data_IF_853882320230
#
_entry.id   IF_853882320230
#
_cell.length_a   1.000
_cell.length_b   1.000
_cell.length_c   1.000
_cell.angle_alpha   90.00
_cell.angle_beta   90.00
_cell.angle_gamma   90.00
#
_symmetry.space_group_name_H-M   'P 1'
#
loop_
_entity.id
_entity.type
_entity.pdbx_description
1 polymer ?
#
# COMPACT_ATOMS: atom_id res chain seq x y z
N UNK A 1 -27.42 -17.88 -15.54
CA UNK A 1 -26.28 -17.44 -14.94
C UNK A 1 -25.53 -16.11 -15.43
N UNK A 2 -25.87 -14.83 -15.10
CA UNK A 2 -24.90 -13.48 -15.44
C UNK A 2 -23.53 -14.30 -15.29
N UNK A 3 -22.75 -13.76 -16.54
CA UNK A 3 -21.31 -13.75 -16.44
C UNK A 3 -21.10 -12.45 -15.42
N UNK A 4 -20.70 -12.07 -14.41
CA UNK A 4 -20.30 -11.16 -13.91
C UNK A 4 -18.54 -10.76 -14.41
N UNK A 5 -18.71 -9.30 -14.22
CA UNK A 5 -17.25 -9.19 -15.41
C UNK A 5 -15.57 -9.70 -14.84
N UNK A 6 -15.10 -10.27 -15.71
CA UNK A 6 -14.08 -11.06 -15.12
C UNK A 6 -12.70 -10.39 -14.71
N UNK A 7 -13.26 -9.01 -15.01
CA UNK A 7 -12.06 -8.14 -14.20
C UNK A 7 -12.82 -6.98 -13.97
N UNK A 8 -12.16 -6.51 -12.44
CA UNK A 8 -12.38 -5.56 -11.91
C UNK A 8 -11.38 -4.06 -11.80
N UNK A 9 -11.74 -3.02 -12.07
CA UNK A 9 -10.64 -2.01 -12.17
C UNK A 9 -11.37 -0.56 -11.44
N UNK A 10 -10.85 -0.45 -10.65
CA UNK A 10 -10.42 0.89 -9.45
C UNK A 10 -9.54 1.78 -9.62
N UNK A 11 -9.87 2.96 -9.40
CA UNK A 11 -8.77 3.82 -9.61
C UNK A 11 -8.65 4.52 -8.36
N UNK A 12 -7.17 4.54 -7.28
CA UNK A 12 -7.51 5.14 -6.17
C UNK A 12 -6.51 6.41 -6.53
N UNK A 13 -6.62 7.28 -5.58
CA UNK A 13 -6.00 8.51 -5.24
C UNK A 13 -5.64 8.97 -3.83
N UNK A 14 -4.92 9.28 -3.31
CA UNK A 14 -4.54 9.57 -1.66
C UNK A 14 -3.48 10.96 -2.09
N UNK A 15 -3.76 11.70 -1.07
CA UNK A 15 -2.92 12.89 -0.81
C UNK A 15 -2.55 12.83 0.72
N UNK A 16 -1.00 12.85 1.02
CA UNK A 16 -0.06 12.50 2.08
C UNK A 16 -0.06 14.21 2.39
N UNK A 17 -0.20 14.74 4.03
CA UNK A 17 1.03 16.05 4.07
C UNK A 17 2.10 15.60 4.92
N UNK A 18 3.26 16.00 5.10
CA UNK A 18 4.00 16.03 6.16
C UNK A 18 4.16 16.91 7.31
N UNK A 19 3.67 16.54 8.36
CA UNK A 19 3.81 16.96 9.49
C UNK A 19 5.08 17.61 10.45
N UNK A 20 5.88 16.51 9.96
CA UNK A 20 7.26 16.63 10.48
C UNK A 20 7.97 17.97 10.66
N UNK A 21 8.08 18.13 11.47
CA UNK A 21 9.67 19.77 11.67
C UNK A 21 10.71 19.27 10.28
N UNK A 22 11.14 20.28 10.09
CA UNK A 22 12.08 20.34 9.35
C UNK A 22 13.30 19.91 9.56
N UNK A 23 14.43 19.11 9.12
CA UNK A 23 15.61 18.57 9.88
C UNK A 23 16.67 19.97 9.69
N UNK A 24 16.51 20.64 8.93
CA UNK A 24 17.18 22.36 9.30
C UNK A 24 16.02 23.51 9.81
N UNK A 25 15.89 23.79 11.17
CA UNK A 25 15.27 24.66 11.21
C UNK A 25 15.37 26.35 10.60
N UNK A 26 16.34 26.20 10.37
CA UNK A 26 16.90 27.47 9.71
C UNK A 26 16.19 27.69 8.10
N UNK A 27 15.84 26.68 7.42
CA UNK A 27 15.28 26.58 6.28
C UNK A 27 13.69 26.08 6.45
N UNK A 28 12.78 26.78 6.42
CA UNK A 28 11.77 26.52 6.55
C UNK A 28 10.81 25.83 5.29
N UNK A 29 10.73 25.12 5.33
CA UNK A 29 10.03 23.96 4.55
C UNK A 29 8.49 24.49 3.76
N UNK A 30 8.26 25.12 2.81
CA UNK A 30 7.26 25.54 2.27
C UNK A 30 5.98 24.50 2.77
N UNK A 31 4.31 25.22 2.77
CA UNK A 31 3.10 24.15 2.78
C UNK A 31 3.25 23.25 1.80
N UNK A 32 3.51 23.86 0.11
CA UNK A 32 2.73 22.89 -0.85
C UNK A 32 4.42 21.92 -1.11
N UNK A 33 5.38 22.15 -0.36
CA UNK A 33 6.80 20.79 -0.50
C UNK A 33 6.25 19.73 0.42
N UNK A 34 5.56 20.14 1.53
CA UNK A 34 4.71 19.21 2.41
C UNK A 34 4.41 18.19 1.98
N UNK A 35 3.48 18.18 1.01
CA UNK A 35 2.13 17.12 0.20
C UNK A 35 3.24 16.37 -0.97
N UNK A 36 2.42 15.35 -0.69
CA UNK A 36 3.01 13.77 -1.73
C UNK A 36 1.19 13.33 -2.16
N UNK A 37 1.45 12.59 -3.55
CA UNK A 37 0.05 12.39 -4.21
C UNK A 37 0.68 10.74 -3.81
N UNK A 38 -0.12 10.02 -4.15
CA UNK A 38 -0.40 8.27 -4.91
C UNK A 38 -1.68 8.11 -5.64
N UNK A 39 -0.90 7.71 -7.02
CA UNK A 39 -2.33 7.48 -7.42
C UNK A 39 -2.23 5.62 -8.16
N UNK A 40 -3.18 4.99 -8.20
CA UNK A 40 -3.12 3.28 -8.41
C UNK A 40 -4.22 3.12 -9.53
N UNK A 41 -3.89 2.42 -10.30
CA UNK A 41 -5.14 1.86 -10.90
C UNK A 41 -5.08 0.39 -10.50
N UNK A 42 -6.11 -0.49 -9.60
CA UNK A 42 -6.42 -1.52 -9.12
C UNK A 42 -7.22 -2.33 -9.97
N UNK A 43 -6.45 -3.12 -10.56
CA UNK A 43 -6.82 -4.18 -11.68
C UNK A 43 -6.78 -5.57 -11.20
N UNK A 44 -8.30 -5.91 -10.89
CA UNK A 44 -8.50 -7.15 -9.83
C UNK A 44 -9.20 -8.38 -10.44
N UNK A 45 -8.81 -9.65 -10.58
CA UNK A 45 -9.62 -10.49 -10.84
C UNK A 45 -9.56 -11.85 -10.11
N UNK A 46 -10.91 -12.22 -9.66
CA UNK A 46 -11.42 -13.36 -8.76
C UNK A 46 -11.48 -14.33 -9.46
N UNK A 47 -10.24 -15.16 -9.77
CA UNK A 47 -10.29 -16.45 -10.74
C UNK A 47 -11.15 -17.67 -10.24
N UNK A 48 -11.37 -17.63 -8.65
CA UNK A 48 -12.55 -18.72 -8.16
C UNK A 48 -12.83 -17.96 -6.57
N UNK A 49 -12.94 -19.08 -5.94
CA UNK A 49 -13.94 -18.39 -4.33
C UNK A 49 -12.66 -18.16 -3.56
N UNK A 50 -11.73 -19.24 -3.99
CA UNK A 50 -10.88 -19.12 -2.81
C UNK A 50 -9.65 -17.91 -3.31
N UNK A 51 -9.06 -17.66 -4.21
CA UNK A 51 -8.48 -16.86 -5.61
C UNK A 51 -8.58 -15.74 -6.15
N UNK A 52 -7.92 -14.75 -5.93
CA UNK A 52 -8.08 -13.41 -6.14
C UNK A 52 -6.60 -12.87 -6.33
N UNK A 53 -6.42 -12.38 -7.45
CA UNK A 53 -4.78 -11.47 -7.95
C UNK A 53 -5.07 -10.22 -8.52
N UNK A 54 -4.35 -9.14 -7.93
CA UNK A 54 -4.20 -7.45 -8.01
C UNK A 54 -3.17 -7.21 -8.81
N UNK A 55 -3.07 -6.28 -9.93
CA UNK A 55 -2.24 -5.65 -10.40
C UNK A 55 -2.65 -3.91 -9.99
N UNK A 56 -1.76 -3.48 -9.91
CA UNK A 56 -1.55 -2.03 -9.14
C UNK A 56 -0.54 -1.20 -9.90
N UNK A 57 -0.55 -0.46 -11.05
CA UNK A 57 0.34 0.42 -11.99
C UNK A 57 0.12 1.65 -10.90
N UNK A 58 1.02 2.48 -10.65
CA UNK A 58 1.05 3.38 -9.80
C UNK A 58 2.42 4.38 -9.71
N UNK A 59 1.43 5.56 -9.11
CA UNK A 59 2.17 6.92 -9.26
C UNK A 59 2.19 7.42 -8.23
N UNK A 60 3.15 7.86 -8.01
CA UNK A 60 3.58 8.70 -6.37
C UNK A 60 4.53 10.09 -7.31
N UNK A 61 4.32 11.05 -6.80
CA UNK A 61 4.85 12.36 -6.25
C UNK A 61 4.63 12.50 -5.26
N UNK A 62 5.91 13.85 -5.61
CA UNK A 62 7.10 14.15 -4.19
C UNK A 62 6.91 15.33 -4.54
N UNK A 63 6.36 16.29 -3.81
CA UNK A 63 6.66 17.73 -4.12
C UNK A 63 8.31 18.51 -3.52
N UNK A 64 8.40 17.57 -2.38
CA UNK A 64 10.30 17.68 -1.88
C UNK A 64 10.81 16.26 -2.02
N UNK A 65 11.33 15.99 -2.54
CA UNK A 65 12.50 14.81 -2.17
C UNK A 65 13.26 14.80 -1.35
N UNK A 66 13.86 13.72 -0.38
CA UNK A 66 14.50 13.65 0.24
C UNK A 66 16.44 14.13 0.09
N UNK A 67 16.51 13.47 -1.31
CA UNK A 67 17.65 13.45 -2.08
C UNK A 67 17.85 14.05 -3.20
N UNK A 68 18.93 14.60 -3.73
CA UNK A 68 18.95 14.94 -5.25
C UNK A 68 19.01 14.03 -6.23
N UNK A 69 18.96 12.64 -5.77
CA UNK A 69 19.25 11.42 -6.95
C UNK A 69 17.54 10.82 -7.12
N UNK A 70 16.42 11.05 -6.29
CA UNK A 70 15.26 10.77 -6.10
C UNK A 70 14.86 12.06 -6.86
N UNK A 71 14.00 11.09 -8.05
CA UNK A 71 12.48 11.82 -8.24
C UNK A 71 11.49 12.85 -7.24
N UNK A 72 10.80 13.26 -8.27
CA UNK A 72 9.78 13.82 -7.30
C UNK A 72 8.79 13.05 -8.39
N UNK A 73 8.89 12.34 -9.73
CA UNK A 73 7.78 11.55 -9.90
C UNK A 73 8.34 9.98 -10.13
N UNK A 74 7.67 8.89 -9.06
CA UNK A 74 7.94 7.78 -9.30
C UNK A 74 6.94 6.91 -9.64
N UNK A 75 7.50 6.02 -10.48
CA UNK A 75 6.48 4.63 -11.00
C UNK A 75 7.17 3.86 -10.42
N UNK A 76 5.32 2.63 -10.15
CA UNK A 76 5.82 1.47 -9.44
C UNK A 76 4.07 0.82 -9.77
N UNK A 77 4.87 -0.80 -9.99
CA UNK A 77 3.32 -1.67 -10.52
C UNK A 77 3.81 -2.66 -9.01
N UNK A 78 2.42 -2.59 -8.66
CA UNK A 78 1.95 -3.44 -7.71
C UNK A 78 1.53 -4.56 -7.58
N UNK A 79 1.79 -5.73 -7.09
CA UNK A 79 0.86 -7.22 -7.79
C UNK A 79 0.68 -7.00 -6.19
N UNK A 80 -0.57 -7.44 -6.10
CA UNK A 80 -1.38 -8.36 -4.65
C UNK A 80 -1.95 -9.93 -4.93
N UNK A 81 -1.66 -11.08 -3.95
CA UNK A 81 -2.95 -11.61 -4.18
C UNK A 81 -3.13 -12.45 -3.13
N UNK A 82 -4.60 -12.76 -2.67
CA UNK A 82 -5.41 -13.42 -1.66
C UNK A 82 -6.01 -14.85 -2.02
N UNK A 83 -5.56 -15.72 -0.95
CA UNK A 83 -6.33 -16.91 -1.02
C UNK A 83 -6.82 -16.79 0.33
N UNK A 84 -7.99 -17.40 0.34
CA UNK A 84 -9.34 -17.59 1.31
C UNK A 84 -8.74 -19.13 1.69
N UNK A 85 -8.43 -19.29 3.01
CA UNK A 85 -8.26 -20.57 3.72
C UNK A 85 -9.53 -20.84 4.39
N UNK A 86 -10.08 -20.38 4.22
CA UNK A 86 -11.71 -20.37 5.57
C UNK A 86 -12.50 -19.17 5.42
N UNK A 87 -13.85 -19.99 5.76
CA UNK A 87 -14.70 -18.84 5.50
C UNK A 87 -14.28 -17.23 6.56
N UNK A 88 -13.14 -17.13 7.39
CA UNK A 88 -13.03 -16.38 8.11
C UNK A 88 -11.45 -16.06 8.27
N UNK A 89 -10.81 -16.86 7.30
CA UNK A 89 -9.58 -16.52 7.29
C UNK A 89 -8.60 -16.63 5.81
N UNK A 90 -7.76 -15.40 5.77
CA UNK A 90 -7.05 -15.45 4.19
C UNK A 90 -6.03 -14.89 4.32
N UNK A 91 -4.88 -15.41 3.62
CA UNK A 91 -3.89 -15.15 3.38
C UNK A 91 -3.79 -14.27 2.54
N UNK A 92 -2.81 -13.03 2.57
CA UNK A 92 -2.54 -11.94 1.62
C UNK A 92 -0.78 -11.92 1.13
N UNK A 93 -0.55 -11.35 -0.16
CA UNK A 93 0.63 -11.06 -0.24
C UNK A 93 0.32 -9.79 -1.18
N UNK A 94 1.98 -9.55 -1.11
CA UNK A 94 1.56 -7.90 -1.91
C UNK A 94 3.40 -7.75 -2.12
N UNK A 95 3.42 -7.36 -3.25
CA UNK A 95 4.55 -6.80 -3.53
C UNK A 95 4.74 -5.60 -4.40
N UNK A 96 5.82 -4.75 -4.52
CA UNK A 96 5.67 -3.58 -5.62
C UNK A 96 6.95 -3.50 -6.06
N UNK A 97 6.87 -3.67 -7.60
CA UNK A 97 8.30 -3.09 -8.08
C UNK A 97 8.61 -1.60 -9.01
N UNK A 98 9.17 -1.31 -8.29
CA UNK A 98 9.62 0.34 -8.87
C UNK A 98 10.34 0.67 -9.72
N UNK A 99 9.85 1.11 -10.76
CA UNK A 99 11.27 1.60 -12.21
C UNK A 99 12.47 1.79 -11.85
N UNK A 100 13.27 1.54 -12.66
CA UNK A 100 14.36 1.38 -12.33
C UNK A 100 14.96 3.33 -11.98
N UNK A 101 16.02 3.81 -11.58
CA UNK A 101 16.19 5.31 -11.93
C UNK A 101 15.36 6.02 -11.70
N UNK A 102 15.27 5.97 -10.59
CA UNK A 102 13.77 7.11 -9.76
C UNK A 102 14.25 7.58 -8.40
N UNK A 103 14.44 6.36 -7.96
CA UNK A 103 15.03 6.28 -6.20
C UNK A 103 16.48 6.08 -5.95
N UNK A 104 16.84 6.94 -4.88
CA UNK A 104 18.42 6.77 -4.42
C UNK A 104 18.79 5.02 -4.36
N UNK A 105 19.92 4.94 -4.43
CA UNK A 105 20.44 3.43 -3.76
C UNK A 105 20.17 2.54 -2.87
N UNK A 106 19.72 3.21 -1.78
CA UNK A 106 19.15 2.72 -0.89
C UNK A 106 17.97 1.90 -0.61
N UNK A 107 17.21 2.46 -1.60
CA UNK A 107 15.81 2.02 -1.69
C UNK A 107 15.68 0.52 -2.11
N UNK A 108 14.23 -0.19 -1.28
CA UNK A 108 14.20 -1.84 -1.53
C UNK A 108 12.76 -1.46 -1.39
N UNK A 109 12.95 -2.62 -2.90
CA UNK A 109 10.99 -2.80 -2.92
C UNK A 109 10.54 -3.15 -1.79
N UNK A 110 8.89 -2.42 -1.35
CA UNK A 110 8.20 -3.59 -0.50
C UNK A 110 7.72 -4.68 -1.18
N UNK A 111 7.93 -5.65 -0.25
CA UNK A 111 7.14 -6.98 0.52
C UNK A 111 6.08 -7.04 1.60
N UNK A 112 4.99 -7.88 1.45
CA UNK A 112 3.83 -8.06 2.54
C UNK A 112 3.35 -9.25 2.29
N UNK A 113 3.75 -10.42 3.77
CA UNK A 113 3.14 -11.44 3.79
C UNK A 113 2.03 -11.12 5.14
N UNK A 114 0.52 -11.36 4.39
CA UNK A 114 -0.33 -11.18 5.70
C UNK A 114 -1.70 -11.81 6.39
N UNK A 115 -2.17 -12.13 6.82
CA UNK A 115 -3.29 -12.56 7.48
C UNK A 115 -4.19 -11.52 7.42
N UNK A 116 -5.81 -12.21 6.76
CA UNK A 116 -6.99 -11.17 7.05
C UNK A 116 -8.33 -12.14 7.98
N UNK A 117 -8.42 -11.99 9.20
CA UNK A 117 -9.23 -12.16 10.55
C UNK A 117 -10.41 -11.51 10.33
N UNK A 118 -11.54 -12.26 9.95
CA UNK A 118 -12.84 -11.64 9.44
C UNK A 118 -13.78 -12.13 10.73
N UNK A 119 -14.07 -11.58 11.66
CA UNK A 119 -15.15 -11.73 12.18
C UNK A 119 -16.73 -11.40 12.75
N UNK A 120 -17.10 -11.34 10.85
CA UNK A 120 -17.64 -10.69 11.09
C UNK A 120 -18.27 -8.74 10.64
N UNK A 121 -18.36 -8.23 11.91
CA UNK A 121 -18.03 -6.85 12.27
C UNK A 121 -16.91 -6.31 12.04
N UNK A 122 -15.78 -6.80 12.13
CA UNK A 122 -14.28 -6.76 12.01
C UNK A 122 -13.50 -7.54 11.36
N UNK A 123 -12.73 -6.69 10.55
CA UNK A 123 -11.79 -7.51 9.99
C UNK A 123 -10.18 -6.88 10.60
N UNK A 124 -9.61 -8.45 11.05
CA UNK A 124 -8.34 -7.51 11.65
C UNK A 124 -7.31 -8.34 10.43
N UNK A 125 -6.46 -7.01 10.07
CA UNK A 125 -5.10 -7.99 9.49
C UNK A 125 -3.87 -7.26 10.02
N UNK A 126 -3.04 -8.56 10.12
CA UNK A 126 -2.02 -8.80 10.45
C UNK A 126 -0.65 -9.09 9.20
N UNK A 127 0.04 -7.98 9.16
CA UNK A 127 0.94 -8.37 7.89
C UNK A 127 2.50 -7.94 8.43
N UNK A 128 3.51 -8.93 7.62
CA UNK A 128 4.65 -9.00 8.14
C UNK A 128 5.47 -8.05 6.30
N UNK A 129 6.24 -7.27 7.01
CA UNK A 129 6.50 -6.31 6.01
C UNK A 129 8.47 -5.61 6.11
N UNK A 130 8.85 -5.91 5.26
CA UNK A 130 9.94 -4.69 5.12
C UNK A 130 10.09 -3.32 5.65
N UNK A 131 8.74 -2.55 4.84
CA UNK A 131 8.13 -1.47 4.70
C UNK A 131 8.16 -0.46 6.40
N UNK A 132 8.58 0.06 6.70
CA UNK A 132 8.15 1.45 7.87
C UNK A 132 6.85 1.63 7.75
N UNK A 133 6.66 2.57 6.82
CA UNK A 133 5.64 3.16 6.69
C UNK A 133 3.93 2.38 6.26
N UNK A 134 3.14 2.79 6.25
CA UNK A 134 1.72 1.94 5.94
C UNK A 134 0.80 3.10 5.17
N UNK A 135 1.21 3.92 4.33
CA UNK A 135 0.70 4.64 3.29
C UNK A 135 1.26 5.08 2.04
N UNK A 136 0.86 4.51 1.22
CA UNK A 136 1.31 4.58 -0.53
C UNK A 136 2.79 5.23 -0.74
N UNK A 137 2.29 6.50 -0.33
CA UNK A 137 4.07 7.57 -0.22
C UNK A 137 5.22 6.93 0.12
N UNK A 138 4.82 6.34 1.57
CA UNK A 138 6.08 5.69 2.51
C UNK A 138 6.40 4.53 2.28
N UNK A 139 5.59 3.39 1.74
CA UNK A 139 5.88 2.03 1.97
C UNK A 139 6.97 1.38 0.56
N UNK A 140 6.35 2.42 -1.06
CA UNK A 140 6.85 2.50 -2.04
C UNK A 140 7.46 2.98 -2.75
N UNK A 141 7.83 4.45 -1.79
CA UNK A 141 8.77 5.10 -2.10
C UNK A 141 10.02 5.33 -1.76
N UNK A 142 9.63 4.99 -0.05
CA UNK A 142 10.46 5.57 1.20
C UNK A 142 10.84 4.20 2.24
N UNK A 143 11.35 3.13 1.88
CA UNK A 143 11.17 1.67 2.08
C UNK A 143 13.03 1.44 1.98
N UNK A 144 13.36 1.21 2.91
CA UNK A 144 15.13 1.55 2.81
C UNK A 144 15.52 -0.04 3.62
N UNK A 145 14.72 -0.65 3.69
CA UNK A 145 15.08 -2.35 4.83
C UNK A 145 14.71 -3.18 3.77
N UNK A 146 15.91 -3.97 3.83
CA UNK A 146 15.87 -5.39 3.48
C UNK A 146 15.12 -6.76 4.03
N UNK A 147 14.54 -7.07 3.01
CA UNK A 147 13.63 -7.98 3.27
C UNK A 147 14.63 -9.35 3.65
N UNK A 148 15.48 -9.43 3.25
CA UNK A 148 16.42 -10.54 2.65
C UNK A 148 17.81 -10.34 4.19
N UNK A 149 17.52 -9.25 4.37
CA UNK A 149 18.69 -9.12 5.90
C UNK A 149 17.86 -9.17 7.07
N UNK A 150 16.94 -9.76 7.28
CA UNK A 150 15.90 -9.77 7.93
C UNK A 150 15.00 -8.67 8.21
N UNK A 151 15.46 -7.68 7.79
CA UNK A 151 14.80 -6.31 8.61
C UNK A 151 12.87 -6.44 8.42
N UNK A 152 12.30 -6.93 9.40
CA UNK A 152 11.14 -7.54 9.17
C UNK A 152 10.19 -6.90 10.27
N UNK A 153 9.39 -6.03 10.05
CA UNK A 153 7.97 -5.10 11.03
C UNK A 153 7.08 -5.65 10.53
N UNK A 154 6.28 -6.08 11.78
CA UNK A 154 5.08 -6.04 11.99
C UNK A 154 3.82 -5.13 11.85
N UNK A 155 3.00 -5.03 11.10
CA UNK A 155 1.76 -4.29 10.60
C UNK A 155 0.79 -4.62 10.97
N UNK A 156 -0.21 -4.35 11.64
CA UNK A 156 -1.73 -3.60 11.56
C UNK A 156 -2.55 -3.10 11.97
N UNK A 157 -3.94 -3.43 10.94
CA UNK A 157 -4.88 -3.31 10.72
C UNK A 157 -6.06 -3.28 11.14
N UNK A 158 -7.23 -2.96 11.72
CA UNK A 158 -8.93 -3.21 11.49
C UNK A 158 -9.26 -1.96 10.97
N UNK A 159 -10.63 -3.19 10.32
CA UNK A 159 -11.59 -2.32 9.28
C UNK A 159 -12.79 -2.55 9.95
N UNK A 160 -13.49 -1.71 10.20
CA UNK A 160 -14.80 -1.96 11.12
C UNK A 160 -15.99 -0.95 10.61
N UNK A 161 -16.82 -2.03 9.90
CA UNK A 161 -18.21 -1.44 9.27
C UNK A 161 -19.56 -0.99 10.60
N UNK A 162 -19.67 0.12 10.37
CA UNK A 162 -20.97 0.99 11.54
C UNK A 162 -22.21 0.70 10.39
N UNK A 163 -22.99 0.27 10.62
CA UNK A 163 -24.19 0.14 10.41
C UNK A 163 -25.35 1.04 11.72
N UNK A 164 -25.54 2.93 10.75
CA UNK A 164 -25.88 3.26 11.32
C UNK A 164 -27.46 3.38 11.52
N UNK A 165 -28.07 2.81 10.20
CA UNK A 165 -29.74 2.09 10.42
C UNK A 165 -29.82 1.00 9.75
N UNK A 166 -30.85 -0.19 10.13
CA UNK A 166 -31.11 -1.29 9.73
C UNK A 166 -31.71 -2.32 10.52
N UNK A 167 -32.29 -3.59 10.27
CA UNK A 167 -32.99 -4.16 11.10
C UNK A 167 -32.19 -5.20 11.59
N UNK A 168 -31.55 -5.63 13.22
CA UNK A 168 -31.18 -6.50 12.65
C UNK A 168 -31.85 -7.79 13.41
N UNK A 169 -31.32 -8.70 12.10
CA UNK A 169 -31.47 -10.19 12.24
C UNK A 169 -30.09 -11.00 12.90
#
# INVERSE_FOLDING_TARGET
QSKASPVSVTTFSSVAYNTLRPIDPGLPVPTQSRLAYANQVLIARKWNDYFSLQLMPTHLHYNLVETGQDRNDVFSIGAAAKVQVSKNIALTAEYYYTLPNQLSTTHYDPIALGIDINTGSHVFQIHLTNARGMIEKAFIGQTTENWMDGDIHLGFNISRVFKLKGRRY
#
